data_IF_219939372064
#
_entry.id   IF_219939372064
#
_cell.length_a   1.000
_cell.length_b   1.000
_cell.length_c   1.000
_cell.angle_alpha   90.00
_cell.angle_beta   90.00
_cell.angle_gamma   90.00
#
_symmetry.space_group_name_H-M   'P 1'
#
loop_
_entity.id
_entity.type
_entity.pdbx_description
1 polymer ?
#
# COMPACT_ATOMS: atom_id res chain seq x y z
N UNK A 1 -5.63 1.61 -0.41
CA UNK A 1 -5.36 1.10 1.24
C UNK A 1 -5.83 -0.55 1.44
N UNK A 2 -5.38 -1.18 2.29
CA UNK A 2 -5.08 -2.49 2.76
C UNK A 2 -4.58 -3.72 2.67
N UNK A 3 -3.46 -3.39 1.86
CA UNK A 3 -2.03 -3.97 1.26
C UNK A 3 -1.30 -4.09 3.01
N UNK A 4 -1.51 -2.86 3.24
CA UNK A 4 0.36 -2.27 4.58
C UNK A 4 -0.93 -3.36 5.97
N UNK A 5 -2.04 -3.39 6.13
CA UNK A 5 -2.69 -4.44 7.05
C UNK A 5 -2.50 -6.19 7.12
N UNK A 6 -1.70 -6.21 5.89
CA UNK A 6 -1.18 -7.75 5.77
C UNK A 6 -0.20 -7.74 6.87
N UNK A 7 0.09 -6.42 7.19
CA UNK A 7 1.86 -6.68 8.01
C UNK A 7 1.54 -6.75 9.62
N UNK A 8 0.46 -6.18 10.17
CA UNK A 8 -0.61 -6.69 11.08
C UNK A 8 -0.66 -8.11 11.47
N UNK A 9 -1.46 -8.51 10.10
CA UNK A 9 -1.99 -10.36 10.43
C UNK A 9 -0.64 -11.23 10.63
N UNK A 10 0.26 -10.94 9.57
CA UNK A 10 1.52 -11.56 9.64
C UNK A 10 2.10 -11.15 10.98
N UNK A 11 2.27 -10.23 11.93
CA UNK A 11 2.53 -10.37 13.50
C UNK A 11 1.74 -11.10 14.00
N UNK A 12 0.22 -10.28 14.34
CA UNK A 12 -0.57 -11.07 15.53
C UNK A 12 -1.41 -11.85 15.42
N UNK A 13 -1.48 -12.58 14.10
CA UNK A 13 -2.40 -13.97 13.61
C UNK A 13 -1.33 -14.75 12.75
N UNK A 14 -0.10 -15.16 12.74
CA UNK A 14 0.64 -15.90 11.28
C UNK A 14 0.51 -17.13 11.31
N UNK A 15 0.11 -17.80 12.41
CA UNK A 15 -0.58 -19.16 12.16
C UNK A 15 -1.77 -19.41 12.11
N UNK A 16 -2.61 -18.33 11.64
CA UNK A 16 -3.95 -18.34 10.96
C UNK A 16 -4.05 -18.29 9.17
N UNK A 17 -2.73 -17.88 8.85
CA UNK A 17 -2.15 -17.37 7.58
C UNK A 17 -1.55 -19.01 7.32
N UNK A 18 -1.83 -19.21 5.79
CA UNK A 18 -1.09 -20.43 5.44
C UNK A 18 -0.03 -19.62 4.26
N UNK A 19 0.33 -18.47 4.21
CA UNK A 19 0.93 -17.11 3.54
C UNK A 19 0.05 -15.60 2.80
N UNK A 20 1.37 -15.16 2.37
CA UNK A 20 0.41 -14.07 1.83
C UNK A 20 0.75 -12.97 0.49
N UNK A 21 0.07 -12.84 -0.44
CA UNK A 21 0.63 -11.46 -1.39
C UNK A 21 0.34 -10.18 -1.18
N UNK A 22 1.35 -9.61 -0.52
CA UNK A 22 0.89 -7.85 -0.45
C UNK A 22 0.83 -7.14 -1.71
N UNK A 23 0.52 -6.33 -1.96
CA UNK A 23 0.90 -5.73 -3.67
C UNK A 23 0.32 -4.30 -3.20
N UNK A 24 1.06 -3.53 -3.83
CA UNK A 24 1.79 -2.17 -3.96
C UNK A 24 1.49 -1.80 -2.05
N UNK A 25 1.81 -1.96 -1.06
CA UNK A 25 1.42 -1.88 0.19
C UNK A 25 1.53 0.02 0.68
N UNK A 26 0.60 0.15 1.18
CA UNK A 26 0.85 1.73 1.65
C UNK A 26 1.74 1.80 2.93
N UNK A 27 3.01 2.24 2.47
CA UNK A 27 3.89 2.16 3.94
C UNK A 27 3.82 3.79 4.54
N UNK A 28 3.99 2.86 5.98
CA UNK A 28 3.49 4.35 6.58
C UNK A 28 5.47 5.54 7.16
N UNK A 29 5.34 6.42 6.65
CA UNK A 29 6.93 7.37 6.60
C UNK A 29 6.87 7.39 8.27
N UNK A 30 6.43 6.97 9.45
CA UNK A 30 6.68 7.42 10.51
C UNK A 30 7.18 5.99 11.50
N UNK A 31 7.47 4.42 10.47
CA UNK A 31 7.23 3.81 10.77
C UNK A 31 9.08 3.38 11.70
N UNK A 32 9.41 2.95 12.59
CA UNK A 32 10.68 2.35 13.09
C UNK A 32 11.34 1.98 12.15
N UNK A 33 12.36 1.70 11.93
CA UNK A 33 13.85 0.70 11.61
C UNK A 33 14.54 1.22 10.08
N UNK A 34 13.26 2.14 9.22
CA UNK A 34 13.62 2.63 8.50
C UNK A 34 14.83 3.90 8.36
N UNK A 35 15.57 3.98 7.34
CA UNK A 35 16.75 5.13 7.73
C UNK A 35 15.83 6.17 7.47
N UNK A 36 16.48 7.16 7.97
CA UNK A 36 15.92 8.95 7.63
C UNK A 36 15.48 8.87 5.86
N UNK A 37 16.95 9.03 5.42
CA UNK A 37 16.99 9.25 3.93
C UNK A 37 15.66 8.82 3.19
N UNK A 38 15.66 6.80 3.70
CA UNK A 38 14.56 6.22 3.04
C UNK A 38 13.53 7.17 3.39
N UNK A 39 13.02 7.26 4.55
CA UNK A 39 11.66 7.80 4.75
C UNK A 39 11.26 9.02 4.10
N UNK A 40 12.19 9.93 3.98
CA UNK A 40 12.31 11.01 3.32
C UNK A 40 11.95 11.58 1.70
N UNK A 41 12.80 10.36 1.25
CA UNK A 41 13.04 10.42 -0.24
C UNK A 41 11.40 9.80 -0.48
N UNK A 42 10.94 8.49 0.37
CA UNK A 42 9.61 8.51 -0.21
C UNK A 42 8.70 9.25 -0.11
N UNK A 43 8.80 10.24 1.51
CA UNK A 43 7.78 11.46 2.03
C UNK A 43 7.93 12.67 0.54
N UNK A 44 8.98 12.71 -0.03
CA UNK A 44 9.24 13.73 -1.22
C UNK A 44 8.65 13.82 -2.23
N UNK A 45 8.31 12.13 -2.67
CA UNK A 45 7.52 11.52 -3.93
C UNK A 45 6.32 11.82 -4.08
N UNK A 46 5.46 12.22 -2.57
CA UNK A 46 4.45 12.60 -2.61
C UNK A 46 3.91 13.77 -2.90
N UNK A 47 2.68 14.27 -4.13
CA UNK A 47 2.26 15.50 -3.95
C UNK A 47 2.45 16.70 -3.06
N UNK A 48 2.36 17.46 -2.80
CA UNK A 48 2.11 18.61 -1.31
C UNK A 48 1.08 18.51 -0.81
N UNK A 49 -0.51 18.11 -1.48
CA UNK A 49 -1.37 17.40 -1.31
C UNK A 49 -1.51 16.18 -0.27
N UNK A 50 -1.01 15.27 -0.76
CA UNK A 50 -1.15 13.90 0.26
C UNK A 50 -0.35 14.26 1.21
N UNK A 51 1.08 15.00 1.25
CA UNK A 51 2.14 15.22 2.14
C UNK A 51 0.98 16.13 3.18
N UNK A 52 0.25 16.93 3.00
CA UNK A 52 -0.99 17.08 4.29
C UNK A 52 -1.70 16.52 4.32
N UNK A 53 -2.70 15.49 3.94
CA UNK A 53 -3.18 15.29 4.09
C UNK A 53 -3.31 13.58 4.96
N UNK A 54 -1.76 13.27 4.91
CA UNK A 54 -1.34 12.14 5.30
C UNK A 54 -0.97 13.17 6.84
N UNK A 55 -0.08 14.12 6.80
CA UNK A 55 0.07 14.69 7.93
C UNK A 55 -0.91 14.90 8.91
N UNK A 56 -2.06 15.33 8.21
CA UNK A 56 -3.61 15.68 9.11
C UNK A 56 -3.57 13.68 9.59
N UNK A 57 -4.32 12.80 8.81
CA UNK A 57 -4.42 11.64 9.34
C UNK A 57 -3.61 11.12 10.57
N UNK A 58 -1.78 11.73 10.51
CA UNK A 58 -1.05 10.95 11.70
C UNK A 58 -0.87 11.50 12.88
N UNK A 59 -1.24 13.19 12.88
CA UNK A 59 -1.01 13.92 13.64
C UNK A 59 -2.67 14.38 14.51
N UNK A 60 -3.13 14.73 13.56
CA UNK A 60 -4.51 15.45 13.88
C UNK A 60 -5.73 14.03 13.52
N UNK A 61 -5.66 13.42 13.46
CA UNK A 61 -6.69 12.10 12.91
C UNK A 61 -8.28 12.38 13.07
N UNK A 62 -8.49 13.19 14.36
CA UNK A 62 -10.28 14.01 14.52
C UNK A 62 -10.43 14.67 13.04
N UNK A 63 -9.86 15.16 12.41
CA UNK A 63 -9.53 16.36 11.46
C UNK A 63 -9.73 15.81 10.12
N UNK A 64 -8.82 14.34 9.71
CA UNK A 64 -8.76 13.49 8.42
C UNK A 64 -10.36 13.94 8.19
N UNK A 65 -11.14 13.76 7.99
CA UNK A 65 -13.15 13.96 7.45
C UNK A 65 -13.17 15.22 6.89
N UNK A 66 -12.62 16.33 8.13
CA UNK A 66 -12.45 18.18 7.57
C UNK A 66 -11.94 18.22 6.08
N UNK A 67 -10.57 17.82 6.99
CA UNK A 67 -9.56 17.70 5.50
C UNK A 67 -9.43 17.88 4.67
N UNK A 68 -10.10 16.33 4.13
CA UNK A 68 -10.39 15.68 2.81
C UNK A 68 -11.79 16.34 2.54
N UNK A 69 -12.49 16.91 2.83
CA UNK A 69 -13.79 17.67 2.36
C UNK A 69 -13.88 19.34 2.05
N UNK A 70 -12.66 19.69 2.62
CA UNK A 70 -12.73 21.35 2.22
C UNK A 70 -12.79 21.44 0.52
N UNK A 71 -13.68 22.80 0.02
CA UNK A 71 -13.38 23.49 -1.15
C UNK A 71 -12.61 24.26 -1.20
N UNK A 72 -11.53 24.69 -0.31
CA UNK A 72 -10.55 26.01 -0.52
C UNK A 72 -9.13 24.90 -0.64
N UNK A 73 -9.28 24.21 -1.00
CA UNK A 73 -7.37 23.31 -1.11
C UNK A 73 -7.75 21.64 -1.40
N UNK A 74 -6.96 21.40 -2.18
CA UNK A 74 -7.56 19.91 -2.70
C UNK A 74 -7.10 18.68 -1.74
N UNK A 75 -8.27 17.87 -1.98
CA UNK A 75 -7.95 16.77 -0.72
C UNK A 75 -7.08 16.15 -0.84
N UNK A 76 -6.51 14.77 -0.40
CA UNK A 76 -5.64 13.51 -1.07
C UNK A 76 -6.05 13.33 -2.29
N UNK A 77 -4.43 13.05 -3.47
CA UNK A 77 -4.97 12.89 -4.91
C UNK A 77 -5.42 11.47 -5.05
N UNK A 78 -5.63 10.49 -3.87
CA UNK A 78 -5.95 9.63 -4.18
C UNK A 78 -7.09 9.16 -4.18
N UNK A 79 -7.77 10.06 -2.96
CA UNK A 79 -9.31 10.18 -2.60
C UNK A 79 -9.96 10.79 -4.12
N UNK A 80 -9.27 12.09 -4.53
CA UNK A 80 -9.42 12.82 -5.51
C UNK A 80 -9.90 12.41 -6.79
N UNK A 81 -8.96 11.41 -6.72
CA UNK A 81 -8.60 10.83 -8.40
C UNK A 81 -7.71 11.62 -9.09
N UNK A 82 -7.00 12.24 -8.83
CA UNK A 82 -5.75 12.90 -9.41
C UNK A 82 -5.11 12.37 -10.32
N UNK A 83 -5.68 12.40 -11.90
CA UNK A 83 -4.63 12.15 -12.92
C UNK A 83 -3.14 12.23 -12.83
N UNK A 84 -2.75 13.03 -12.01
CA UNK A 84 -1.15 13.00 -11.83
C UNK A 84 -0.39 12.24 -11.21
N UNK A 85 -1.01 11.01 -10.41
CA UNK A 85 -0.53 10.02 -9.63
C UNK A 85 -1.01 9.18 -10.09
N UNK A 86 -0.73 8.94 -11.59
CA UNK A 86 -1.10 7.15 -12.05
C UNK A 86 0.23 7.42 -13.19
N UNK A 87 0.50 6.12 -13.23
CA UNK A 87 1.75 6.09 -14.14
C UNK A 87 1.17 5.58 -15.44
N UNK A 88 1.97 6.00 -16.75
CA UNK A 88 1.36 5.31 -17.94
C UNK A 88 0.72 4.15 -18.12
N UNK A 89 1.01 3.29 -17.54
CA UNK A 89 0.37 2.14 -17.25
C UNK A 89 -1.01 1.79 -16.12
N UNK A 90 -1.12 2.22 -15.25
CA UNK A 90 -2.06 3.07 -14.64
C UNK A 90 -3.06 3.72 -15.17
N UNK A 91 -3.17 4.06 -15.95
CA UNK A 91 -3.92 5.18 -16.94
C UNK A 91 -4.25 4.12 -18.45
N UNK A 92 -3.85 3.24 -18.69
CA UNK A 92 -4.39 2.08 -19.61
C UNK A 92 -5.06 1.40 -18.68
N UNK A 93 -4.69 1.31 -17.18
CA UNK A 93 -5.96 0.44 -16.59
C UNK A 93 -7.16 0.75 -15.88
N UNK A 94 -7.04 2.13 -15.62
CA UNK A 94 -8.32 2.87 -15.62
C UNK A 94 -9.76 2.16 -15.74
N UNK A 95 -10.17 2.11 -17.54
CA UNK A 95 -11.30 1.82 -17.15
C UNK A 95 -11.83 0.33 -16.87
N UNK A 96 -10.99 -0.71 -16.71
CA UNK A 96 -11.06 -2.06 -15.91
C UNK A 96 -11.12 -1.89 -14.56
N UNK A 97 -10.32 -0.45 -14.10
CA UNK A 97 -10.32 -0.69 -12.64
C UNK A 97 -11.71 0.12 -12.21
N UNK A 98 -12.11 1.14 -12.83
CA UNK A 98 -13.97 1.52 -12.64
C UNK A 98 -15.01 0.32 -12.82
N UNK A 99 -14.27 -0.44 -13.75
CA UNK A 99 -15.53 -1.25 -14.06
C UNK A 99 -15.61 -2.86 -13.26
N UNK A 100 -15.01 -2.74 -12.28
CA UNK A 100 -14.74 -3.76 -11.36
C UNK A 100 -16.09 -3.85 -10.14
N UNK A 101 -16.36 -5.29 -10.47
CA UNK A 101 -17.73 -5.24 -9.81
C UNK A 101 -18.06 -5.24 -8.22
N UNK A 102 -16.94 -5.22 -7.77
CA UNK A 102 -16.70 -4.35 -6.08
C UNK A 102 -16.83 -3.30 -5.95
N UNK A 103 -16.45 -2.20 -7.05
CA UNK A 103 -15.95 -0.93 -6.67
C UNK A 103 -17.37 0.23 -5.48
N UNK A 104 -18.37 -0.37 -5.92
CA UNK A 104 -19.60 0.44 -4.78
C UNK A 104 -19.48 -0.33 -3.72
N UNK A 105 -19.50 -1.30 -3.40
CA UNK A 105 -18.54 -2.03 -2.65
C UNK A 105 -17.84 -1.62 -1.70
N UNK A 106 -16.64 -0.88 -2.01
CA UNK A 106 -15.78 -0.40 -1.44
C UNK A 106 -15.80 0.93 -0.14
N UNK A 107 -17.02 1.43 -0.73
CA UNK A 107 -17.47 2.91 -0.33
C UNK A 107 -18.86 3.12 0.51
N UNK A 108 -19.27 1.46 0.51
CA UNK A 108 -20.35 1.35 0.74
C UNK A 108 -21.19 2.01 2.30
N UNK A 109 -20.12 2.43 3.20
CA UNK A 109 -20.34 2.72 4.35
C UNK A 109 -20.24 4.37 4.56
N UNK A 110 -19.98 5.38 3.38
CA UNK A 110 -19.59 5.94 3.27
C UNK A 110 -18.44 6.58 3.17
N UNK A 111 -17.71 8.06 2.63
CA UNK A 111 -16.46 8.04 2.54
C UNK A 111 -15.57 8.67 3.83
N UNK A 112 -16.77 8.74 5.06
CA UNK A 112 -15.84 8.74 6.45
C UNK A 112 -15.37 7.22 6.80
N UNK A 113 -16.22 6.28 6.77
CA UNK A 113 -16.00 5.27 7.22
C UNK A 113 -14.74 4.18 6.11
N UNK A 114 -15.00 4.44 5.06
CA UNK A 114 -14.22 3.75 3.70
C UNK A 114 -12.77 4.32 3.70
N UNK A 115 -12.77 5.79 3.45
CA UNK A 115 -11.74 6.40 3.11
C UNK A 115 -11.02 7.30 3.99
N UNK A 116 -11.58 7.85 4.44
CA UNK A 116 -11.02 8.81 5.68
C UNK A 116 -10.49 8.06 6.57
N UNK A 117 -11.13 6.97 7.37
CA UNK A 117 -10.99 6.06 8.69
C UNK A 117 -10.30 5.42 8.28
N UNK A 118 -9.57 4.63 6.64
CA UNK A 118 -8.64 3.80 5.99
C UNK A 118 -7.40 4.60 6.34
N UNK A 119 -7.41 6.13 5.99
CA UNK A 119 -6.28 6.61 5.97
C UNK A 119 -5.26 7.17 7.31
N UNK A 120 -7.02 7.22 8.18
CA UNK A 120 -5.90 7.61 9.87
C UNK A 120 -5.58 5.95 10.39
N UNK A 121 -5.77 5.09 10.06
CA UNK A 121 -5.54 3.72 10.52
C UNK A 121 -3.99 3.58 9.62
N UNK A 122 -3.92 3.50 8.20
CA UNK A 122 -2.82 3.48 7.46
C UNK A 122 -1.68 4.57 8.38
N UNK A 123 -1.64 5.69 8.23
CA UNK A 123 -1.34 6.65 8.50
C UNK A 123 -0.80 7.10 9.76
N UNK A 124 -1.63 6.44 10.94
CA UNK A 124 -1.98 6.52 12.32
C UNK A 124 -0.21 6.01 12.89
N UNK A 125 -0.45 6.13 13.97
CA UNK A 125 0.68 5.80 15.07
C UNK A 125 0.66 4.31 15.06
N UNK A 126 1.61 3.41 14.44
CA UNK A 126 1.77 1.92 14.80
C UNK A 126 2.72 1.78 15.91
N UNK A 127 2.82 0.81 17.11
CA UNK A 127 2.95 0.64 18.09
C UNK A 127 4.34 0.05 17.85
N UNK A 128 4.36 -0.42 16.60
CA UNK A 128 5.78 -1.36 15.70
C UNK A 128 5.75 -1.04 14.05
N UNK A 129 7.11 -1.91 13.93
CA UNK A 129 7.08 -1.80 12.52
C UNK A 129 7.15 -2.86 11.71
N UNK A 130 6.95 -2.76 10.82
CA UNK A 130 7.39 -4.40 9.55
C UNK A 130 8.81 -4.90 9.59
N UNK A 131 9.56 -3.48 9.74
CA UNK A 131 11.30 -3.87 9.72
C UNK A 131 11.71 -4.41 10.94
N UNK A 132 10.37 -4.68 12.24
CA UNK A 132 10.98 -5.22 13.47
C UNK A 132 10.76 -6.50 13.64
N UNK A 133 10.32 -7.36 12.51
CA UNK A 133 9.74 -8.46 12.29
C UNK A 133 11.03 -9.70 12.11
N UNK A 134 10.91 -10.71 12.75
CA UNK A 134 11.04 -11.97 12.62
C UNK A 134 10.19 -12.95 11.54
N UNK A 135 10.70 -14.15 10.97
CA UNK A 135 10.23 -14.77 10.07
C UNK A 135 8.74 -15.23 10.50
N UNK A 136 7.76 -15.06 10.31
CA UNK A 136 6.53 -15.87 11.02
C UNK A 136 5.89 -16.86 10.72
N UNK A 137 6.62 -17.35 9.95
CA UNK A 137 6.46 -19.20 9.26
C UNK A 137 7.65 -19.91 10.10
N UNK A 138 7.43 -21.13 10.37
CA UNK A 138 8.27 -22.24 10.57
C UNK A 138 8.59 -22.87 9.46
N UNK A 139 10.41 -22.01 9.22
CA UNK A 139 11.15 -23.00 8.30
C UNK A 139 11.42 -21.88 7.24
N UNK A 140 12.32 -22.49 6.16
CA UNK A 140 12.79 -21.91 5.35
C UNK A 140 11.72 -21.33 4.55
N UNK A 141 10.65 -21.67 4.34
CA UNK A 141 9.45 -21.52 3.47
C UNK A 141 8.81 -19.64 3.73
N UNK A 142 9.30 -19.18 2.58
CA UNK A 142 8.65 -17.79 2.10
C UNK A 142 7.82 -17.95 1.66
N UNK A 143 6.66 -17.47 2.36
CA UNK A 143 5.47 -17.77 2.28
C UNK A 143 5.01 -16.20 2.18
N UNK A 144 6.00 -15.07 2.21
CA UNK A 144 5.56 -13.42 2.33
C UNK A 144 5.37 -13.24 1.36
N UNK A 145 5.07 -12.95 -0.07
CA UNK A 145 5.40 -12.19 -1.10
C UNK A 145 5.26 -10.79 -1.07
N UNK A 146 6.01 -10.03 -1.53
CA UNK A 146 6.04 -8.60 -1.76
C UNK A 146 5.65 -8.18 -3.24
N UNK A 147 4.75 -7.47 -3.75
CA UNK A 147 4.48 -7.22 -4.88
C UNK A 147 4.38 -5.87 -5.34
N UNK A 148 5.11 -5.16 -6.19
CA UNK A 148 5.29 -3.74 -6.32
C UNK A 148 5.66 -3.29 -7.77
N UNK A 149 5.13 -2.19 -8.24
CA UNK A 149 5.45 -1.59 -9.81
C UNK A 149 6.69 -0.38 -9.49
N UNK A 150 7.04 -1.22 -10.15
CA UNK A 150 8.55 0.34 -10.12
C UNK A 150 8.06 1.59 -10.76
N UNK A 151 6.88 1.45 -11.71
CA UNK A 151 6.64 2.94 -11.66
C UNK A 151 5.19 3.24 -11.14
N UNK A 152 5.15 2.95 -9.80
CA UNK A 152 3.79 3.37 -9.23
C UNK A 152 4.24 5.03 -8.24
N UNK A 153 3.39 5.82 -8.98
CA UNK A 153 3.39 6.74 -8.72
C UNK A 153 2.48 7.24 -7.53
N UNK A 154 0.94 6.47 -6.77
CA UNK A 154 0.72 6.98 -5.36
C UNK A 154 1.15 6.31 -4.28
N UNK A 155 2.18 4.89 -4.47
CA UNK A 155 2.80 4.56 -3.12
C UNK A 155 4.02 4.61 -3.66
N UNK A 156 4.94 4.87 -2.94
CA UNK A 156 6.45 4.98 -3.37
C UNK A 156 7.51 3.89 -3.07
N UNK A 157 7.58 3.08 -4.25
CA UNK A 157 8.23 1.87 -3.58
C UNK A 157 9.94 1.83 -3.33
N UNK A 158 10.36 2.93 -2.85
CA UNK A 158 10.91 2.89 -2.21
C UNK A 158 11.33 2.11 -1.12
N UNK A 159 9.92 2.22 0.09
CA UNK A 159 9.58 1.75 1.16
C UNK A 159 9.59 0.15 1.29
N UNK A 160 9.08 -0.23 0.02
CA UNK A 160 9.04 -1.49 -0.05
C UNK A 160 10.60 -2.68 -0.33
N UNK A 161 11.40 -1.90 -1.48
CA UNK A 161 12.84 -2.52 -1.76
C UNK A 161 13.37 -2.33 -0.32
N UNK A 162 13.06 -1.48 0.74
CA UNK A 162 14.19 -1.20 1.96
C UNK A 162 13.81 -2.32 2.58
N UNK A 163 12.19 -2.95 2.64
CA UNK A 163 11.49 -3.71 3.49
C UNK A 163 12.18 -4.87 3.15
N UNK A 164 11.98 -5.01 1.97
CA UNK A 164 12.70 -7.14 0.96
C UNK A 164 14.61 -6.44 1.71
N UNK A 165 14.84 -5.80 1.33
CA UNK A 165 16.08 -5.64 1.91
C UNK A 165 16.20 -6.40 2.82
N UNK A 166 15.73 -5.61 3.73
CA UNK A 166 15.89 -5.87 5.36
C UNK A 166 14.99 -6.71 6.08
N UNK A 167 14.20 -7.65 5.35
CA UNK A 167 13.54 -8.73 5.48
C UNK A 167 13.65 -9.96 4.56
N UNK A 168 15.08 -10.81 4.78
CA UNK A 168 14.93 -12.02 3.66
C UNK A 168 14.12 -13.01 3.39
N UNK A 169 13.32 -12.80 4.69
CA UNK A 169 12.15 -13.52 4.55
C UNK A 169 10.79 -13.35 3.60
N UNK A 170 10.53 -12.13 3.18
CA UNK A 170 10.20 -11.63 2.18
C UNK A 170 10.87 -11.85 0.89
N UNK A 171 9.94 -12.29 0.31
CA UNK A 171 10.31 -12.52 -1.41
C UNK A 171 9.65 -11.53 -2.00
N UNK A 172 10.70 -10.62 -3.03
CA UNK A 172 9.99 -9.14 -3.57
C UNK A 172 10.42 -9.32 -5.06
N UNK A 173 8.82 -8.70 -5.62
CA UNK A 173 8.40 -9.15 -7.18
C UNK A 173 8.67 -8.07 -7.47
N UNK A 174 9.29 -7.01 -7.78
CA UNK A 174 9.47 -5.51 -8.42
C UNK A 174 8.94 -5.57 -9.95
N UNK A 175 8.12 -5.19 -10.26
CA UNK A 175 7.17 -4.62 -12.24
C UNK A 175 8.17 -3.99 -12.54
N UNK A 176 8.80 -3.69 -13.91
CA UNK A 176 9.78 -2.89 -14.20
C UNK A 176 8.79 -2.10 -14.81
N UNK A 177 7.94 -1.76 -15.34
CA UNK A 177 7.04 -0.89 -16.32
C UNK A 177 5.64 -0.47 -15.69
N UNK A 178 5.77 -1.18 -14.10
CA UNK A 178 4.03 -1.09 -13.97
C UNK A 178 3.52 -0.26 -13.00
N UNK A 179 2.45 0.39 -12.84
CA UNK A 179 2.29 1.22 -11.52
C UNK A 179 1.28 0.72 -10.62
N UNK A 180 0.55 1.33 -9.87
CA UNK A 180 -0.03 0.64 -8.57
C UNK A 180 -1.56 0.05 -9.20
N UNK A 181 -1.75 0.29 -10.34
CA UNK A 181 -2.96 -0.88 -10.62
C UNK A 181 -2.94 -1.89 -11.27
N UNK A 182 -1.24 -2.58 -11.60
CA UNK A 182 -0.95 -3.88 -11.69
C UNK A 182 -1.52 -5.31 -11.35
N UNK A 183 -2.34 -4.99 -10.37
CA UNK A 183 -3.12 -6.21 -9.87
C UNK A 183 -4.47 -6.15 -10.59
N UNK A 184 -4.80 -5.10 -11.52
CA UNK A 184 -5.80 -5.10 -12.40
C UNK A 184 -5.77 -5.71 -14.01
N UNK A 185 -4.35 -5.54 -14.42
CA UNK A 185 -3.88 -5.97 -15.55
C UNK A 185 -4.32 -7.60 -15.74
N UNK A 186 -4.39 -7.97 -17.02
CA UNK A 186 -5.00 -8.92 -17.74
C UNK A 186 -4.11 -10.46 -17.14
N UNK A 187 -4.49 -11.43 -16.55
CA UNK A 187 -3.54 -12.55 -15.92
C UNK A 187 -2.66 -12.14 -14.85
N UNK A 188 -2.79 -10.96 -14.27
CA UNK A 188 -1.36 -10.52 -13.28
C UNK A 188 -2.50 -11.54 -12.07
N UNK A 189 -3.79 -11.75 -11.84
CA UNK A 189 -4.12 -12.36 -10.39
C UNK A 189 -3.85 -13.64 -10.43
N UNK A 190 -3.93 -14.24 -11.93
CA UNK A 190 -3.10 -15.70 -12.07
C UNK A 190 -1.71 -15.76 -11.69
N UNK A 191 -1.17 -15.10 -12.02
CA UNK A 191 0.37 -14.99 -11.74
C UNK A 191 0.21 -14.83 -10.33
N UNK A 192 0.19 -14.14 -9.62
CA UNK A 192 0.31 -13.57 -8.33
C UNK A 192 -0.35 -14.89 -7.60
N UNK A 193 -1.26 -15.18 -7.55
CA UNK A 193 -1.86 -16.77 -6.96
C UNK A 193 -0.73 -18.05 -7.32
N UNK A 194 -0.69 -18.18 -8.76
CA UNK A 194 -0.22 -19.32 -9.04
C UNK A 194 1.78 -19.19 -8.42
N UNK A 195 2.03 -18.19 -8.16
CA UNK A 195 3.33 -17.85 -7.68
C UNK A 195 3.29 -17.57 -6.03
N UNK A 196 2.63 -17.42 -5.62
CA UNK A 196 2.32 -18.18 -3.96
C UNK A 196 1.81 -19.48 -3.73
N UNK A 197 1.15 -20.25 -4.61
CA UNK A 197 0.49 -21.31 -4.22
C UNK A 197 1.59 -22.55 -5.00
N UNK A 198 2.38 -22.12 -5.95
CA UNK A 198 3.19 -23.38 -6.60
C UNK A 198 4.09 -22.78 -6.52
N UNK A 199 4.65 -21.72 -6.03
CA UNK A 199 5.86 -21.69 -6.53
C UNK A 199 6.52 -20.94 -7.93
N UNK A 200 6.12 -20.96 -8.77
CA UNK A 200 6.17 -20.77 -9.97
C UNK A 200 6.88 -19.09 -9.94
N UNK A 201 7.67 -19.24 -10.68
CA UNK A 201 8.43 -17.55 -11.35
C UNK A 201 8.62 -17.20 -12.62
#
# INVERSE_FOLDING_TARGET
MGGEIMWSCLKHIPHRLAGVSILGPVGNYWWSGFPSNVSWDAWYQQTPQDQWAVRVAHHAPWLAYWWNTQKLFPASSVISFNPAIFSREDMAMIPKFASRPCSSKARQQGEHESLHRDMTVGFGKWGWSPLEMENPFPGDEADVHLWHGAEDLIVPVSLSRHIAERLPWVRYHELPTAGHLFPVADGMGDVILRTMLLGEN
#
